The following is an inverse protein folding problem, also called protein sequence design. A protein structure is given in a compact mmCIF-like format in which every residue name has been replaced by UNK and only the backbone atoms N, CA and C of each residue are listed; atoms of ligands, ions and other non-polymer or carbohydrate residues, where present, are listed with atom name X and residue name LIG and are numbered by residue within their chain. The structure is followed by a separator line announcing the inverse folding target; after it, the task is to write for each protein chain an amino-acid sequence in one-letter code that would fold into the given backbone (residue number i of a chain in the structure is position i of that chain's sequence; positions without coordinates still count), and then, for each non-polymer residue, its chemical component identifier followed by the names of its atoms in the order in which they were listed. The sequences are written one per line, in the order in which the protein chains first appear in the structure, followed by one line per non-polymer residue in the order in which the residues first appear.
data_IF_707361327879
#
_entry.id   IF_707361327879
#
_cell.length_a   1.000
_cell.length_b   1.000
_cell.length_c   1.000
_cell.angle_alpha   90.00
_cell.angle_beta   90.00
_cell.angle_gamma   90.00
#
_symmetry.space_group_name_H-M   'P 1'
#
loop_
_entity.id
_entity.type
_entity.pdbx_description
1 polymer ?
#
# COMPACT_ATOMS: atom_id res chain seq x y z
N UNK A 1 -9.19 17.57 -20.42
CA UNK A 1 -8.56 16.18 -19.04
C UNK A 1 -7.54 16.61 -18.84
N UNK A 2 -6.31 17.35 -17.78
CA UNK A 2 -5.00 17.64 -17.38
C UNK A 2 -4.31 16.36 -17.78
N UNK A 3 -3.74 16.50 -18.59
CA UNK A 3 -2.49 15.44 -18.65
C UNK A 3 -1.47 15.21 -17.94
N UNK A 4 -1.56 13.69 -17.39
CA UNK A 4 -0.82 13.82 -15.68
C UNK A 4 1.04 13.12 -16.79
N UNK A 5 1.77 13.70 -15.61
CA UNK A 5 3.29 12.72 -16.04
C UNK A 5 3.04 11.27 -16.08
N UNK A 6 3.29 10.66 -17.33
CA UNK A 6 3.82 9.30 -17.47
C UNK A 6 4.65 8.48 -16.68
N UNK A 7 4.98 7.48 -16.27
CA UNK A 7 5.68 6.60 -15.81
C UNK A 7 5.52 5.47 -16.43
N UNK A 8 6.33 4.58 -17.63
CA UNK A 8 6.23 3.80 -18.00
C UNK A 8 7.69 2.59 -17.81
N UNK A 9 7.47 1.58 -17.81
CA UNK A 9 8.49 0.25 -18.15
C UNK A 9 7.74 -0.57 -19.00
N UNK A 10 8.58 -0.76 -19.76
CA UNK A 10 8.45 -2.08 -20.83
C UNK A 10 9.53 -3.08 -20.74
N UNK A 11 9.26 -4.55 -20.72
CA UNK A 11 10.47 -5.55 -20.91
C UNK A 11 9.76 -6.58 -21.73
N UNK A 12 10.18 -6.85 -22.81
CA UNK A 12 9.42 -7.46 -24.21
C UNK A 12 9.81 -8.62 -23.49
N UNK A 13 11.26 -8.94 -23.16
CA UNK A 13 11.50 -10.53 -23.41
C UNK A 13 11.21 -10.93 -21.89
N UNK A 14 10.92 -10.11 -20.89
CA UNK A 14 10.17 -10.92 -20.03
C UNK A 14 8.77 -10.95 -19.93
N UNK A 15 8.08 -10.34 -20.94
CA UNK A 15 6.66 -10.02 -20.97
C UNK A 15 6.59 -9.49 -20.24
N UNK A 16 6.99 -7.93 -19.72
CA UNK A 16 6.28 -7.33 -18.60
C UNK A 16 6.05 -5.79 -18.91
N UNK A 17 5.23 -5.13 -18.55
CA UNK A 17 4.22 -3.86 -18.48
C UNK A 17 4.17 -2.97 -17.30
N UNK A 18 4.16 -1.90 -17.43
CA UNK A 18 4.23 -1.17 -16.34
C UNK A 18 3.71 0.54 -16.92
N UNK A 19 3.20 1.10 -16.06
CA UNK A 19 2.83 2.13 -16.38
C UNK A 19 1.83 3.04 -14.82
N UNK A 20 2.19 4.45 -14.83
CA UNK A 20 1.73 4.91 -13.68
C UNK A 20 1.39 6.73 -14.22
N UNK A 21 0.41 7.22 -13.92
CA UNK A 21 -0.03 8.40 -14.15
C UNK A 21 0.12 9.29 -12.87
N UNK A 22 1.22 10.45 -12.96
CA UNK A 22 1.24 11.19 -11.79
C UNK A 22 0.38 12.14 -11.97
N UNK A 23 -0.13 13.01 -10.98
CA UNK A 23 -1.39 14.53 -11.41
C UNK A 23 -1.20 14.89 -10.15
N UNK A 24 -0.52 16.32 -9.78
CA UNK A 24 -0.48 17.07 -8.80
C UNK A 24 0.66 16.65 -7.56
N UNK A 25 1.75 15.84 -8.43
CA UNK A 25 2.83 15.13 -7.54
C UNK A 25 2.18 14.16 -6.94
N UNK A 26 0.64 13.09 -7.04
CA UNK A 26 0.58 12.26 -6.72
C UNK A 26 -0.24 11.01 -7.51
N UNK A 27 0.34 9.88 -7.33
CA UNK A 27 -0.66 8.69 -7.92
C UNK A 27 -1.94 8.52 -7.99
N UNK A 28 -2.06 8.90 -9.29
CA UNK A 28 -3.90 8.73 -10.02
C UNK A 28 -3.76 7.82 -10.33
N UNK A 29 -3.17 6.93 -11.39
CA UNK A 29 -3.69 5.12 -11.96
C UNK A 29 -1.83 4.37 -12.24
N UNK A 30 -2.01 3.41 -11.70
CA UNK A 30 -1.19 2.08 -12.26
C UNK A 30 -1.46 1.19 -13.02
N UNK A 31 -0.85 0.43 -13.92
CA UNK A 31 -1.07 -0.82 -14.01
C UNK A 31 0.32 -1.79 -14.02
N UNK A 32 -0.24 -3.06 -13.62
CA UNK A 32 1.13 -3.70 -13.85
C UNK A 32 0.54 -5.07 -14.64
N UNK A 33 1.18 -5.34 -15.48
CA UNK A 33 1.30 -6.85 -16.63
C UNK A 33 2.30 -7.29 -16.53
N UNK A 34 2.09 -8.68 -16.18
CA UNK A 34 3.53 -10.00 -16.10
C UNK A 34 2.80 -11.13 -16.51
N UNK A 35 3.30 -12.40 -17.27
CA UNK A 35 2.70 -13.25 -17.48
C UNK A 35 2.76 -14.42 -16.50
N UNK A 36 3.23 -14.05 -15.19
CA UNK A 36 3.07 -15.14 -13.76
C UNK A 36 2.01 -14.15 -12.75
N UNK A 37 2.51 -14.49 -11.95
CA UNK A 37 1.64 -13.92 -10.31
C UNK A 37 2.89 -13.27 -9.60
N UNK A 38 3.99 -12.79 -9.87
CA UNK A 38 4.96 -12.30 -9.40
C UNK A 38 4.59 -10.60 -9.63
N UNK A 39 3.48 -10.25 -8.82
CA UNK A 39 2.93 -8.67 -8.73
C UNK A 39 2.98 -8.09 -7.42
N UNK A 40 3.51 -6.74 -7.64
CA UNK A 40 3.48 -6.26 -6.35
C UNK A 40 2.60 -6.59 -5.53
N UNK A 41 2.71 -6.20 -3.94
CA UNK A 41 1.50 -6.25 -3.06
C UNK A 41 0.78 -5.33 -3.14
N UNK A 42 -0.76 -6.00 -3.04
CA UNK A 42 -1.98 -4.47 -3.18
C UNK A 42 -1.88 -3.75 -2.05
N UNK A 43 -1.02 -4.04 -0.71
CA UNK A 43 -1.10 -3.04 0.36
C UNK A 43 0.04 -2.27 0.15
N UNK A 44 1.69 -2.13 -0.90
CA UNK A 44 2.11 -1.11 -1.51
C UNK A 44 2.25 -0.68 -2.39
N UNK A 45 1.39 -1.04 -3.51
CA UNK A 45 0.12 -0.16 -4.25
C UNK A 45 -0.20 0.89 -3.41
N UNK A 46 -1.42 0.13 -2.85
CA UNK A 46 -2.39 1.12 -2.19
C UNK A 46 -1.79 2.29 -1.64
N UNK A 47 -0.59 2.10 -0.68
CA UNK A 47 0.74 3.32 0.02
C UNK A 47 1.02 4.34 -0.76
N UNK A 48 1.56 4.30 -2.56
CA UNK A 48 1.92 4.76 -2.81
C UNK A 48 0.53 5.89 -3.31
N UNK A 49 -0.65 5.50 -3.21
CA UNK A 49 -1.53 6.41 -3.86
C UNK A 49 -1.86 7.56 -2.39
N UNK A 50 -1.32 6.55 -1.26
CA UNK A 50 -1.70 7.45 -0.16
C UNK A 50 -0.59 8.92 0.09
N UNK A 51 0.40 8.55 -0.82
CA UNK A 51 1.49 9.49 -0.28
C UNK A 51 1.30 10.70 -1.22
N UNK A 52 1.31 11.83 -0.47
CA UNK A 52 1.39 13.49 -1.34
C UNK A 52 2.00 14.02 -0.62
N UNK A 53 3.19 14.68 -1.32
CA UNK A 53 3.82 14.32 -2.70
C UNK A 53 4.59 12.48 -2.73
N UNK A 54 4.35 12.37 -3.77
CA UNK A 54 4.66 10.98 -4.60
C UNK A 54 6.53 11.01 -4.49
N UNK A 55 7.69 10.75 -3.35
CA UNK A 55 9.06 10.62 -3.51
C UNK A 55 9.31 10.11 -4.92
N UNK A 56 10.46 10.65 -5.27
CA UNK A 56 11.46 10.03 -6.31
C UNK A 56 12.04 8.63 -6.11
N UNK A 57 11.78 8.48 -4.72
CA UNK A 57 12.32 7.06 -4.60
C UNK A 57 10.84 5.90 -5.00
N UNK A 58 9.93 6.79 -4.66
CA UNK A 58 8.46 5.92 -4.99
C UNK A 58 8.21 6.10 -6.25
N UNK A 59 8.73 6.71 -6.71
CA UNK A 59 8.55 6.79 -8.30
C UNK A 59 9.55 5.47 -9.17
N UNK A 60 10.64 5.49 -8.76
CA UNK A 60 11.73 4.55 -9.27
C UNK A 60 11.17 3.20 -8.69
N UNK A 61 10.84 2.82 -7.51
CA UNK A 61 10.14 1.90 -6.84
C UNK A 61 9.00 1.41 -7.90
N UNK A 62 8.21 2.45 -8.26
CA UNK A 62 7.19 2.13 -9.29
C UNK A 62 7.41 1.23 -10.17
N UNK A 63 8.51 1.90 -10.97
CA UNK A 63 8.88 1.65 -11.94
C UNK A 63 9.87 0.12 -12.31
N UNK A 64 10.48 -0.18 -11.12
CA UNK A 64 11.01 -1.77 -10.91
C UNK A 64 9.52 -2.50 -10.16
N UNK A 65 8.64 -2.47 -10.09
CA UNK A 65 7.69 -3.27 -9.53
C UNK A 65 7.83 -3.95 -8.63
N UNK A 66 8.30 -2.99 -7.48
CA UNK A 66 9.08 -3.84 -6.32
C UNK A 66 9.16 -2.41 -5.24
N UNK A 67 8.50 -2.99 -3.66
CA UNK A 67 9.02 -1.80 -2.78
C UNK A 67 10.24 -1.34 -2.56
N UNK A 68 11.05 -0.76 -2.20
CA UNK A 68 12.48 -0.24 -2.00
C UNK A 68 12.52 -1.43 -0.62
N UNK A 69 14.05 -1.38 -0.12
CA UNK A 69 14.63 -3.17 0.94
C UNK A 69 13.97 -2.32 2.33
N UNK A 70 13.05 -1.68 2.17
CA UNK A 70 12.46 -0.82 4.03
C UNK A 70 11.18 -1.03 4.05
N UNK A 71 10.65 -1.88 3.47
CA UNK A 71 9.74 -2.11 3.82
C UNK A 71 9.08 -3.05 5.55
N UNK A 72 8.59 -2.55 6.12
CA UNK A 72 8.47 -3.04 7.30
C UNK A 72 7.50 -4.38 7.05
N UNK A 73 7.81 -5.14 8.19
CA UNK A 73 7.11 -6.99 7.97
C UNK A 73 5.54 -6.37 8.04
N UNK A 74 5.00 -6.15 7.68
CA UNK A 74 3.73 -5.47 8.26
C UNK A 74 2.78 -6.88 8.52
N UNK A 75 3.30 -8.12 8.64
CA UNK A 75 3.15 -9.67 9.05
C UNK A 75 1.74 -9.66 8.15
N UNK A 76 0.54 -10.55 8.58
CA UNK A 76 -0.31 -10.92 7.69
C UNK A 76 -1.37 -10.12 7.77
N UNK A 77 -2.27 -9.61 6.63
CA UNK A 77 -3.31 -8.84 6.20
C UNK A 77 -4.35 -8.93 6.67
N UNK A 78 -4.65 -7.80 7.82
CA UNK A 78 -5.51 -7.77 8.61
C UNK A 78 -6.75 -6.78 7.91
N UNK A 79 -6.40 -6.10 7.55
CA UNK A 79 -7.28 -4.73 6.51
C UNK A 79 -6.77 -4.81 5.25
N UNK A 80 -7.63 -5.18 4.54
CA UNK A 80 -7.54 -5.31 2.93
C UNK A 80 -7.70 -3.97 2.23
N UNK A 81 -9.07 -3.52 2.82
CA UNK A 81 -8.82 -2.17 2.23
C UNK A 81 -7.68 -0.74 2.47
N UNK A 82 -6.93 -1.15 3.21
CA UNK A 82 -5.77 0.02 3.75
C UNK A 82 -4.60 -0.62 3.88
N UNK A 83 -4.48 -1.92 3.36
CA UNK A 83 -3.42 -2.66 3.59
C UNK A 83 -2.09 -2.79 5.21
N UNK A 84 -3.67 -2.54 6.17
CA UNK A 84 -3.07 -2.67 7.35
C UNK A 84 -2.66 -4.30 7.70
N UNK A 85 -1.20 -4.41 8.24
CA UNK A 85 -0.79 -5.82 8.37
C UNK A 85 -1.21 -5.85 10.20
N UNK A 86 -1.00 -7.14 10.77
CA UNK A 86 -1.24 -7.46 11.85
C UNK A 86 0.26 -7.24 12.80
N UNK A 87 1.36 -7.38 12.45
CA UNK A 87 2.87 -5.92 12.92
C UNK A 87 2.53 -5.02 13.16
N UNK A 88 1.81 -4.65 12.34
CA UNK A 88 1.78 -3.07 12.77
C UNK A 88 0.31 -2.62 13.81
N UNK A 89 -0.55 -3.35 13.33
CA UNK A 89 -1.54 -3.29 14.72
C UNK A 89 -0.79 -3.86 16.15
N UNK A 90 -0.20 -4.95 16.54
CA UNK A 90 0.64 -5.15 17.34
C UNK A 90 1.53 -3.85 17.95
N UNK A 91 2.55 -3.88 16.92
CA UNK A 91 3.22 -2.68 17.30
C UNK A 91 2.62 -1.19 17.49
N UNK A 92 1.17 -0.78 17.16
CA UNK A 92 0.24 0.21 17.85
C UNK A 92 0.08 0.10 19.12
N UNK A 93 -0.65 -1.25 19.73
CA UNK A 93 -0.70 -1.84 21.10
C UNK A 93 0.33 -1.46 21.72
N UNK A 94 1.19 -2.50 21.11
CA UNK A 94 2.45 -2.24 22.39
C UNK A 94 3.01 -1.21 22.60
N UNK A 95 3.29 -0.10 21.56
CA UNK A 95 3.80 0.94 22.14
C UNK A 95 2.61 1.98 22.66
N UNK A 96 2.06 1.93 22.79
CA UNK A 96 0.91 2.40 23.35
C UNK A 96 0.04 3.98 22.73
N UNK A 97 0.30 4.01 21.56
CA UNK A 97 -0.10 4.32 20.28
C UNK A 97 -1.60 4.05 20.25
N UNK A 98 -2.71 3.11 20.21
CA UNK A 98 -3.70 2.38 20.21
C UNK A 98 -4.29 1.73 21.41
N UNK A 99 -5.09 2.09 21.81
CA UNK A 99 -6.33 1.43 23.19
C UNK A 99 -6.99 0.97 22.86
N UNK A 100 -7.50 0.91 21.24
CA UNK A 100 -9.00 0.73 21.26
C UNK A 100 -9.07 0.58 19.19
N UNK A 101 -10.20 0.00 19.01
CA UNK A 101 -10.18 -0.37 17.75
C UNK A 101 -10.05 1.04 16.82
N UNK A 102 -11.02 1.81 17.78
CA UNK A 102 -11.01 3.17 17.35
C UNK A 102 -9.97 4.03 16.73
N UNK A 103 -9.05 3.60 17.70
CA UNK A 103 -7.79 4.22 17.84
C UNK A 103 -6.87 3.69 16.47
N UNK A 104 -6.85 2.41 16.57
CA UNK A 104 -5.82 1.94 15.45
C UNK A 104 -7.00 2.25 13.75
N UNK A 105 -8.37 2.94 13.85
CA UNK A 105 -8.99 3.22 12.58
C UNK A 105 -9.01 4.74 12.31
N UNK A 106 -8.29 5.74 13.07
CA UNK A 106 -8.07 6.86 13.20
C UNK A 106 -6.46 7.34 12.83
N UNK A 107 -5.38 6.42 13.10
CA UNK A 107 -3.98 5.95 12.99
C UNK A 107 -3.89 5.38 12.04
N UNK A 108 -4.69 4.35 10.62
CA UNK A 108 -3.70 3.63 10.08
C UNK A 108 -4.86 3.40 9.23
N UNK A 109 -6.26 4.12 9.07
CA UNK A 109 -7.28 3.86 9.39
C UNK A 109 -8.42 2.24 8.78
N UNK A 110 -7.46 1.58 9.49
CA UNK A 110 -7.91 0.02 9.36
C UNK A 110 -9.91 0.07 10.11
N UNK A 111 -10.42 -0.89 9.78
CA UNK A 111 -12.18 -1.04 10.24
C UNK A 111 -12.76 0.16 9.48
N UNK A 112 -12.60 1.55 8.93
CA UNK A 112 -13.26 2.84 8.65
C UNK A 112 -13.41 2.79 7.08
N UNK A 113 -13.64 1.80 6.51
CA UNK A 113 -14.16 1.43 5.27
C UNK A 113 -14.70 0.34 4.80
N UNK A 114 -14.98 -0.70 4.84
CA UNK A 114 -16.12 -2.00 4.59
C UNK A 114 -16.15 -2.80 6.10
N UNK A 115 -15.30 -2.24 6.97
CA UNK A 115 -15.09 -2.91 8.26
C UNK A 115 -15.23 -4.34 8.43
N UNK A 116 -14.60 -5.21 7.94
CA UNK A 116 -14.61 -6.31 7.90
C UNK A 116 -13.82 -7.24 8.47
N UNK A 117 -12.23 -6.00 9.18
CA UNK A 117 -11.24 -6.55 9.68
C UNK A 117 -11.95 -6.07 11.21
N UNK A 118 -12.78 -5.59 11.65
CA UNK A 118 -12.87 -5.04 12.78
C UNK A 118 -13.14 -6.49 13.91
N UNK A 119 -13.41 -7.28 13.51
CA UNK A 119 -13.71 -8.52 14.25
C UNK A 119 -12.14 -9.20 14.76
N UNK A 120 -11.07 -9.11 13.35
CA UNK A 120 -9.85 -9.63 14.22
C UNK A 120 -9.25 -8.51 14.70
N UNK A 121 -8.95 -7.30 14.44
CA UNK A 121 -8.46 -6.36 15.57
C UNK A 121 -9.35 -6.43 16.80
N UNK A 122 -10.40 -6.65 17.00
CA UNK A 122 -10.42 -6.32 18.41
C UNK A 122 -9.81 -8.09 18.98
N UNK A 123 -9.28 -9.14 18.31
CA UNK A 123 -9.27 -9.79 18.96
C UNK A 123 -7.10 -9.98 19.49
N UNK A 124 -6.91 -8.77 18.53
CA UNK A 124 -5.66 -8.63 18.82
C UNK A 124 -5.76 -7.81 20.41
N UNK A 125 -6.19 -7.38 20.58
CA UNK A 125 -6.46 -6.74 22.18
C UNK A 125 -6.63 -7.58 23.38
N UNK A 126 -7.08 -8.79 22.99
CA UNK A 126 -7.22 -10.00 23.97
C UNK A 126 -5.98 -10.50 24.25
#
# INVERSE_FOLDING_TARGET
VEEGDWLEFVDVKAQRFRAGIIKNNQLAAVVFIAPNHELPTRTWLSNLFAESPLSEEARSNLLAGKPGADQPDVGALVCACFGVGENTIKDAITCGAAKSVEDIGKQHKAGTNCGSCIPEIKKLFE
#
